data_IF_040935315196
#
_entry.id   IF_040935315196
#
_cell.length_a   1.000
_cell.length_b   1.000
_cell.length_c   1.000
_cell.angle_alpha   90.00
_cell.angle_beta   90.00
_cell.angle_gamma   90.00
#
_symmetry.space_group_name_H-M   'P 1'
#
loop_
_entity.id
_entity.type
_entity.pdbx_description
1 polymer ?
#
# COMPACT_ATOMS: atom_id res chain seq x y z
N UNK A 1 -32.58 8.77 3.04
CA UNK A 1 -32.68 7.43 3.68
C UNK A 1 -32.33 7.53 5.42
N UNK A 2 -32.72 7.66 6.00
CA UNK A 2 -32.23 7.84 7.45
C UNK A 2 -32.23 6.02 7.87
N UNK A 3 -31.18 5.91 8.53
CA UNK A 3 -30.73 4.60 8.92
C UNK A 3 -31.50 4.82 10.22
N UNK A 4 -32.38 3.71 10.65
CA UNK A 4 -32.97 3.44 11.79
C UNK A 4 -32.28 3.45 12.99
N UNK A 5 -32.64 4.36 14.02
CA UNK A 5 -31.69 4.40 15.58
C UNK A 5 -31.17 2.84 15.80
N UNK A 6 -32.10 1.24 15.69
CA UNK A 6 -31.99 0.32 15.94
C UNK A 6 -30.71 -0.29 15.18
N UNK A 7 -30.70 0.23 13.31
CA UNK A 7 -29.30 -0.34 13.34
C UNK A 7 -27.96 0.48 13.22
N UNK A 8 -28.24 1.77 13.93
CA UNK A 8 -26.93 2.01 14.14
C UNK A 8 -26.53 1.93 15.66
N UNK A 9 -27.36 1.25 16.70
CA UNK A 9 -26.91 0.74 17.70
C UNK A 9 -26.54 -0.66 17.29
N UNK A 10 -26.87 -1.25 16.69
CA UNK A 10 -26.30 -2.88 16.35
C UNK A 10 -24.90 -2.95 15.89
N UNK A 11 -24.70 -1.03 14.80
CA UNK A 11 -23.44 -0.98 14.01
C UNK A 11 -22.93 -1.53 15.09
N UNK A 12 -23.15 -0.18 16.45
CA UNK A 12 -22.08 -0.15 17.45
C UNK A 12 -21.85 -0.85 17.96
N UNK A 13 -22.41 -1.56 18.67
CA UNK A 13 -22.26 -3.07 19.37
C UNK A 13 -21.40 -3.84 18.85
N UNK A 14 -21.67 -3.87 17.30
CA UNK A 14 -20.88 -5.07 16.49
C UNK A 14 -19.32 -4.66 16.32
N UNK A 15 -19.30 -3.61 16.43
CA UNK A 15 -17.81 -2.09 16.62
C UNK A 15 -16.90 -2.41 18.17
N UNK A 16 -18.18 -2.41 19.04
CA UNK A 16 -17.57 -2.65 20.61
C UNK A 16 -17.11 -4.02 20.57
N UNK A 17 -18.05 -4.79 19.83
CA UNK A 17 -17.80 -6.60 19.74
C UNK A 17 -16.19 -6.72 18.78
N UNK A 18 -15.70 -5.97 18.14
CA UNK A 18 -14.20 -6.49 17.22
C UNK A 18 -13.29 -5.64 18.30
N UNK A 19 -11.64 -6.32 18.38
CA UNK A 19 -11.20 -5.76 19.30
C UNK A 19 -10.46 -4.76 18.36
N UNK A 20 -10.45 -3.51 19.38
CA UNK A 20 -9.72 -2.78 19.02
C UNK A 20 -8.47 -2.79 18.43
N UNK A 21 -7.57 -3.60 18.78
CA UNK A 21 -6.29 -4.06 17.93
C UNK A 21 -6.82 -4.59 16.14
N UNK A 22 -7.60 -5.34 15.95
CA UNK A 22 -8.11 -5.84 14.89
C UNK A 22 -8.62 -4.11 13.77
N UNK A 23 -9.43 -3.34 14.41
CA UNK A 23 -9.70 -2.45 13.84
C UNK A 23 -8.70 -1.40 13.37
N UNK A 24 -7.57 -0.77 14.38
CA UNK A 24 -6.46 -0.11 14.56
C UNK A 24 -5.70 -1.26 13.20
N UNK A 25 -5.29 -2.62 12.91
CA UNK A 25 -4.88 -2.95 11.72
C UNK A 25 -5.13 -3.17 10.97
N UNK A 26 -6.68 -2.96 10.34
CA UNK A 26 -6.97 -3.03 9.32
C UNK A 26 -6.93 -1.49 8.61
N UNK A 27 -7.14 -0.69 9.27
CA UNK A 27 -7.17 0.85 9.23
C UNK A 27 -5.94 1.29 8.89
N UNK A 28 -4.87 0.64 9.57
CA UNK A 28 -3.66 0.78 9.37
C UNK A 28 -3.22 0.39 7.84
N UNK A 29 -3.84 -0.94 7.53
CA UNK A 29 -3.31 -1.79 6.64
C UNK A 29 -3.97 -0.78 5.22
N UNK A 30 -5.20 -0.67 5.19
CA UNK A 30 -5.94 0.34 4.42
C UNK A 30 -4.72 1.47 4.44
N UNK A 31 -4.16 2.62 5.27
CA UNK A 31 -3.57 3.30 5.12
C UNK A 31 -2.33 3.23 4.47
N UNK A 32 -1.60 2.76 4.62
CA UNK A 32 -0.20 2.34 4.06
C UNK A 32 -0.64 1.40 2.20
N UNK A 33 -1.99 1.10 2.40
CA UNK A 33 -2.15 0.39 0.93
C UNK A 33 -2.42 1.50 -0.08
N UNK A 34 -3.17 2.98 0.55
CA UNK A 34 -3.12 3.71 -0.06
C UNK A 34 -2.22 4.73 -0.51
N UNK A 35 -1.35 4.60 0.44
CA UNK A 35 0.25 5.83 0.47
C UNK A 35 1.11 5.05 -0.57
N UNK A 36 1.13 3.57 -0.74
CA UNK A 36 1.93 3.04 -1.84
C UNK A 36 1.26 3.34 -2.91
N UNK A 37 0.12 3.33 -3.33
CA UNK A 37 -0.55 3.55 -4.49
C UNK A 37 -0.65 5.01 -4.70
N UNK A 38 -0.29 5.74 -4.26
CA UNK A 38 -0.18 7.55 -4.36
C UNK A 38 1.16 7.75 -4.60
N UNK A 39 1.98 6.91 -4.30
CA UNK A 39 3.48 6.87 -4.60
C UNK A 39 3.99 6.45 -5.35
N UNK A 40 3.15 4.88 -5.59
CA UNK A 40 3.16 4.56 -7.22
C UNK A 40 2.40 5.63 -8.47
N UNK A 41 1.37 6.20 -7.87
CA UNK A 41 1.01 7.51 -9.30
C UNK A 41 1.78 7.95 -9.31
N UNK A 42 2.26 8.76 -8.46
CA UNK A 42 3.53 9.69 -8.56
C UNK A 42 4.88 9.30 -9.25
N UNK A 43 5.17 8.22 -8.81
CA UNK A 43 6.40 7.42 -10.07
C UNK A 43 5.64 7.49 -11.42
N UNK A 44 4.45 6.60 -11.99
CA UNK A 44 3.96 6.49 -12.93
C UNK A 44 3.45 7.95 -13.77
N UNK A 45 3.57 8.99 -13.26
CA UNK A 45 3.20 10.05 -13.60
C UNK A 45 1.25 10.47 -14.21
N UNK A 46 0.67 9.33 -13.51
CA UNK A 46 -0.52 9.07 -13.95
C UNK A 46 -1.53 8.02 -13.09
N UNK A 47 -2.26 8.34 -12.93
CA UNK A 47 -3.46 7.67 -11.59
C UNK A 47 -3.70 6.06 -12.75
N UNK A 48 -4.49 4.84 -12.11
CA UNK A 48 -4.74 4.03 -13.02
C UNK A 48 -6.43 4.14 -13.88
N UNK A 49 -5.66 4.25 -15.05
CA UNK A 49 -6.65 3.93 -16.40
C UNK A 49 -7.01 5.71 -17.08
N UNK A 50 -6.16 6.48 -15.82
CA UNK A 50 -5.85 7.72 -16.46
C UNK A 50 -5.63 8.38 -17.98
N UNK A 51 -5.58 9.13 -18.92
CA UNK A 51 -5.17 9.29 -19.90
C UNK A 51 -3.80 10.44 -19.54
N UNK A 52 -2.70 10.67 -19.67
CA UNK A 52 -1.68 11.27 -19.47
C UNK A 52 -0.33 11.02 -20.48
N UNK A 53 0.11 12.13 -21.04
CA UNK A 53 1.34 11.88 -21.91
C UNK A 53 2.93 12.06 -21.15
N UNK A 54 2.46 11.96 -19.98
CA UNK A 54 3.78 11.88 -19.15
C UNK A 54 3.54 10.70 -18.39
N UNK A 55 2.52 9.55 -18.73
CA UNK A 55 2.81 7.96 -18.14
C UNK A 55 4.38 7.20 -18.97
N UNK A 56 4.84 7.03 -17.28
CA UNK A 56 6.23 6.09 -17.75
C UNK A 56 5.81 4.56 -17.83
N UNK A 57 4.78 4.47 -17.36
CA UNK A 57 4.91 2.66 -17.37
C UNK A 57 3.38 2.53 -17.03
N UNK A 58 3.30 1.10 -16.71
CA UNK A 58 1.55 0.82 -16.47
C UNK A 58 1.91 -0.57 -15.37
N UNK A 59 0.88 -0.59 -14.27
CA UNK A 59 0.54 -1.40 -13.52
C UNK A 59 0.72 -3.07 -13.90
N UNK A 60 1.31 -4.15 -13.62
CA UNK A 60 1.07 -5.70 -13.59
C UNK A 60 0.84 -6.06 -12.58
N UNK A 61 -0.29 -6.38 -12.39
CA UNK A 61 -0.59 -6.68 -11.30
C UNK A 61 0.05 -6.30 -9.54
N UNK A 62 0.33 -7.12 -8.59
CA UNK A 62 0.79 -7.13 -7.18
C UNK A 62 1.36 -7.98 -6.77
N UNK A 63 1.97 -7.72 -5.49
CA UNK A 63 3.23 -8.77 -4.96
C UNK A 63 2.55 -8.62 -3.38
N UNK A 64 2.13 -9.93 -2.52
CA UNK A 64 2.13 -9.97 -1.60
C UNK A 64 3.57 -9.78 -0.62
N UNK A 65 3.11 -8.56 0.43
CA UNK A 65 4.30 -8.50 1.70
C UNK A 65 3.60 -8.25 3.12
N UNK A 66 3.92 -9.28 3.78
CA UNK A 66 3.72 -9.04 5.04
C UNK A 66 5.26 -8.30 5.71
N UNK A 67 4.03 -6.78 6.46
CA UNK A 67 5.03 -6.05 7.05
C UNK A 67 4.80 -6.33 9.18
N UNK A 68 5.66 -6.88 9.94
CA UNK A 68 5.15 -6.88 11.19
C UNK A 68 5.42 -5.18 12.06
N UNK A 69 4.59 -5.31 12.30
CA UNK A 69 4.36 -3.66 13.05
C UNK A 69 3.71 -3.89 14.97
N UNK A 70 4.21 -3.08 15.41
CA UNK A 70 3.34 -3.32 17.30
C UNK A 70 1.46 -3.26 17.31
N UNK A 71 1.15 -3.56 15.75
CA UNK A 71 -0.16 -3.45 15.63
C UNK A 71 -0.27 -5.14 15.72
N UNK A 72 0.68 -5.69 15.03
CA UNK A 72 0.18 -7.10 14.67
C UNK A 72 1.15 -6.91 12.58
N UNK A 73 0.66 -8.14 12.48
CA UNK A 73 1.45 -8.37 10.94
C UNK A 73 0.33 -7.60 9.90
N UNK A 74 0.73 -7.23 8.77
CA UNK A 74 0.32 -6.72 8.08
C UNK A 74 0.15 -7.02 6.38
N UNK A 75 -0.87 -7.39 5.98
CA UNK A 75 -0.40 -7.68 4.64
C UNK A 75 -0.45 -7.25 3.38
N UNK A 76 0.38 -6.31 2.73
CA UNK A 76 0.60 -5.14 2.23
C UNK A 76 0.22 -5.79 0.76
N UNK A 77 -0.26 -4.93 -0.11
CA UNK A 77 0.15 -5.38 -1.68
C UNK A 77 0.73 -4.71 -2.34
N UNK A 78 1.92 -4.75 -2.89
CA UNK A 78 3.22 -4.13 -3.79
C UNK A 78 2.65 -3.98 -5.09
N UNK A 79 2.43 -2.86 -5.84
CA UNK A 79 2.33 -2.76 -7.16
C UNK A 79 3.47 -3.26 -8.21
N UNK A 80 3.11 -4.11 -8.91
CA UNK A 80 4.26 -4.57 -10.19
C UNK A 80 4.10 -3.59 -11.31
N UNK A 81 5.37 -3.07 -11.74
CA UNK A 81 5.23 -2.18 -12.52
C UNK A 81 5.80 -3.49 -14.27
N UNK A 82 5.44 -2.87 -14.97
CA UNK A 82 5.81 -3.64 -16.66
C UNK A 82 7.31 -3.47 -16.80
N UNK A 83 7.79 -2.28 -16.92
CA UNK A 83 9.03 -1.48 -16.91
C UNK A 83 9.49 -0.53 -15.91
N UNK A 84 10.36 -1.06 -15.03
CA UNK A 84 11.26 -0.84 -13.90
C UNK A 84 10.83 -1.54 -12.86
N UNK A 85 11.83 -0.86 -11.62
CA UNK A 85 11.16 -1.64 -10.47
C UNK A 85 10.79 -0.34 -9.20
N UNK A 86 9.71 -0.95 -8.85
CA UNK A 86 8.52 0.45 -7.64
C UNK A 86 9.42 -0.53 -6.40
N UNK A 87 9.91 0.08 -5.41
CA UNK A 87 10.02 0.14 -3.90
C UNK A 87 9.74 1.14 -3.52
N UNK A 88 8.24 1.31 -2.27
CA UNK A 88 8.01 2.31 -1.72
C UNK A 88 8.31 2.73 -0.66
N UNK A 89 8.44 4.43 -0.41
CA UNK A 89 9.74 5.02 0.04
C UNK A 89 9.57 4.84 1.91
N UNK A 90 8.62 4.15 2.08
CA UNK A 90 8.01 4.17 3.66
C UNK A 90 8.64 2.89 4.19
N UNK A 91 9.71 2.04 3.70
CA UNK A 91 10.44 1.22 4.38
C UNK A 91 10.90 1.66 5.29
N UNK A 92 11.45 1.51 5.84
CA UNK A 92 12.56 1.20 6.94
C UNK A 92 12.98 -0.32 6.28
N UNK A 93 14.05 -0.41 6.08
CA UNK A 93 15.18 -1.14 5.94
C UNK A 93 16.85 -1.06 6.32
N UNK A 94 17.49 -2.03 6.92
CA UNK A 94 18.47 -2.11 7.11
C UNK A 94 19.48 -1.39 5.56
N UNK A 95 19.93 -0.35 5.52
CA UNK A 95 20.66 0.39 4.60
C UNK A 95 21.80 -0.20 3.69
N UNK A 96 21.71 -1.55 3.65
CA UNK A 96 22.61 -2.47 3.16
C UNK A 96 22.57 -3.16 2.08
N UNK A 97 21.15 -3.31 1.78
CA UNK A 97 20.79 -3.92 0.68
C UNK A 97 20.14 -3.09 -0.92
N UNK A 98 19.70 -2.31 -0.59
CA UNK A 98 19.14 -1.62 -1.60
C UNK A 98 20.41 -0.52 -2.47
N UNK A 99 21.46 -0.11 -1.79
CA UNK A 99 22.91 0.67 -2.72
C UNK A 99 23.70 -0.67 -3.48
N UNK A 100 23.37 -2.20 -3.10
CA UNK A 100 24.14 -3.23 -3.84
C UNK A 100 23.47 -3.30 -5.13
N UNK A 101 22.12 -3.51 -5.43
CA UNK A 101 20.94 -4.16 -6.06
C UNK A 101 21.06 -2.73 -6.94
N UNK A 102 20.74 -1.88 -6.50
CA UNK A 102 20.71 -0.15 -7.79
C UNK A 102 21.84 -0.37 -8.31
N UNK A 103 22.97 0.03 -7.73
CA UNK A 103 24.59 0.35 -8.37
C UNK A 103 25.33 -0.80 -9.43
N UNK A 104 24.17 -1.80 -9.35
CA UNK A 104 24.76 -3.26 -10.46
C UNK A 104 23.93 -3.12 -10.97
N UNK A 105 22.29 -2.45 -11.24
CA UNK A 105 21.97 -2.43 -12.56
C UNK A 105 22.26 -0.77 -13.37
N UNK A 106 22.96 0.36 -12.69
CA UNK A 106 23.18 1.37 -13.07
C UNK A 106 24.68 1.06 -13.60
N UNK A 107 25.22 -0.03 -13.26
CA UNK A 107 26.76 -0.27 -13.78
C UNK A 107 26.68 -1.00 -15.31
N UNK A 108 25.50 -1.23 -15.85
CA UNK A 108 25.22 -2.18 -17.16
C UNK A 108 24.76 -1.31 -17.97
N UNK A 109 24.42 0.05 -18.32
CA UNK A 109 24.53 0.92 -19.48
C UNK A 109 25.85 1.38 -19.88
#
# INVERSE_FOLDING_TARGET
MALDQSALLDLLAQLKLTDVTDRIRSATESLYQELIDAEATAFIGAAPFERSDGRTTHRNGTRPRTLTTTAGDLDLKIPKLRAGTFFPALRSRPVEWCKSRQARVASLT
#
